data_IF_491898849653
#
_entry.id   IF_491898849653
#
_cell.length_a   1.000
_cell.length_b   1.000
_cell.length_c   1.000
_cell.angle_alpha   90.00
_cell.angle_beta   90.00
_cell.angle_gamma   90.00
#
_symmetry.space_group_name_H-M   'P 1'
#
loop_
_entity.id
_entity.type
_entity.pdbx_description
1 polymer ?
#
# COMPACT_ATOMS: atom_id res chain seq x y z
N UNK A 1 15.76 17.70 -2.74
CA UNK A 1 14.40 17.62 -3.37
C UNK A 1 13.85 16.30 -3.15
N UNK A 2 14.54 15.51 -3.51
CA UNK A 2 14.01 14.04 -3.27
C UNK A 2 12.89 13.83 -1.98
N UNK A 3 12.70 14.06 -1.01
CA UNK A 3 12.13 14.04 0.37
C UNK A 3 10.68 14.82 0.14
N UNK A 4 10.97 16.42 -0.75
CA UNK A 4 9.53 16.66 -0.77
C UNK A 4 8.81 15.92 -2.20
N UNK A 5 9.59 15.23 -3.43
CA UNK A 5 8.67 14.82 -3.92
C UNK A 5 7.85 13.62 -3.07
N UNK A 6 8.94 13.06 -2.24
CA UNK A 6 7.71 11.64 -1.87
C UNK A 6 6.61 12.46 -1.05
N UNK A 7 7.33 13.70 -0.38
CA UNK A 7 5.80 14.30 0.41
C UNK A 7 4.90 14.29 -0.70
N UNK A 8 4.69 15.21 -1.62
CA UNK A 8 4.07 15.50 -2.64
C UNK A 8 3.08 14.32 -3.61
N UNK A 9 3.76 13.29 -3.60
CA UNK A 9 3.36 11.54 -4.02
C UNK A 9 2.25 11.56 -2.94
N UNK A 10 2.86 10.88 -1.64
CA UNK A 10 2.14 11.05 -0.51
C UNK A 10 1.03 11.56 -0.34
N UNK A 11 0.70 13.37 -0.40
CA UNK A 11 -0.42 13.45 -0.71
C UNK A 11 -1.50 13.15 -1.58
N UNK A 12 -0.98 13.39 -3.20
CA UNK A 12 -1.63 13.58 -4.21
C UNK A 12 -2.27 12.15 -4.00
N UNK A 13 -1.45 10.83 -3.81
CA UNK A 13 -2.12 9.39 -3.71
C UNK A 13 -3.08 9.32 -3.09
N UNK A 14 -2.72 10.14 -1.33
CA UNK A 14 -4.16 10.17 -0.15
C UNK A 14 -5.25 10.90 -0.97
N UNK A 15 -5.49 12.29 -1.56
CA UNK A 15 -6.34 12.78 -2.43
C UNK A 15 -6.87 11.66 -3.32
N UNK A 16 -6.56 10.90 -4.44
CA UNK A 16 -6.92 10.70 -4.97
C UNK A 16 -7.65 9.27 -4.40
N UNK A 17 -6.82 8.35 -3.53
CA UNK A 17 -7.32 7.55 -2.67
C UNK A 17 -8.97 7.94 -1.92
N UNK A 18 -9.16 9.25 -1.30
CA UNK A 18 -10.22 9.42 -1.09
C UNK A 18 -11.24 10.33 -2.44
N UNK A 19 -10.86 10.32 -3.10
CA UNK A 19 -11.83 11.41 -3.75
C UNK A 19 -12.12 10.13 -5.13
N UNK A 20 -11.44 9.77 -6.26
CA UNK A 20 -11.16 8.89 -6.96
C UNK A 20 -11.65 7.13 -6.83
N UNK A 21 -10.41 6.86 -6.15
CA UNK A 21 -10.51 5.17 -5.76
C UNK A 21 -11.39 5.13 -4.70
N UNK A 22 -11.97 5.56 -3.83
CA UNK A 22 -13.54 5.39 -2.67
C UNK A 22 -14.84 5.06 -3.60
N UNK A 23 -15.33 5.86 -5.23
CA UNK A 23 -15.77 5.61 -5.60
C UNK A 23 -15.61 3.98 -6.82
N UNK A 24 -14.80 3.64 -6.50
CA UNK A 24 -14.46 1.99 -7.39
C UNK A 24 -14.88 0.85 -6.47
N UNK A 25 -15.70 1.63 -5.00
CA UNK A 25 -16.85 0.44 -4.14
C UNK A 25 -17.34 -0.68 -4.89
N UNK A 26 -16.54 -1.46 -4.79
CA UNK A 26 -18.01 -2.85 -4.87
C UNK A 26 -18.06 -4.50 -4.56
N UNK A 27 -19.02 -4.78 -4.09
CA UNK A 27 -19.30 -5.19 -2.71
C UNK A 27 -18.77 -5.17 -1.25
N UNK A 28 -18.73 -3.49 -1.12
CA UNK A 28 -18.64 -2.69 -0.01
C UNK A 28 -16.85 -2.61 0.04
N UNK A 29 -16.27 -2.90 -1.06
CA UNK A 29 -14.39 -3.24 -1.16
C UNK A 29 -13.94 -1.88 -1.68
N UNK A 30 -12.74 -0.95 -1.44
CA UNK A 30 -12.51 -0.19 -2.04
C UNK A 30 -10.81 -0.81 -2.49
N UNK A 31 -10.25 -0.82 -3.56
CA UNK A 31 -8.88 -0.83 -3.39
C UNK A 31 -8.01 0.19 -2.81
N UNK A 32 -6.97 -0.08 -2.40
CA UNK A 32 -5.84 0.69 -1.89
C UNK A 32 -4.93 1.09 -2.66
N UNK A 33 -5.24 2.48 -3.26
CA UNK A 33 -4.28 2.96 -4.28
C UNK A 33 -2.55 3.59 -3.19
N UNK A 34 -3.01 3.64 -2.10
CA UNK A 34 -1.47 4.07 -0.88
C UNK A 34 -0.75 2.49 -0.67
N UNK A 35 -0.84 1.39 -0.56
CA UNK A 35 -0.46 0.06 -0.77
C UNK A 35 -0.05 -0.31 -2.01
N UNK A 36 -0.58 -0.33 -3.08
CA UNK A 36 -0.18 -0.21 -4.26
C UNK A 36 1.47 0.51 -4.45
N UNK A 37 1.29 1.98 -4.13
CA UNK A 37 1.85 2.80 -4.73
C UNK A 37 3.27 2.63 -4.30
N UNK A 38 2.79 2.35 -2.19
CA UNK A 38 4.23 1.87 -1.54
C UNK A 38 4.89 0.74 -2.16
N UNK A 39 4.14 -0.11 -2.97
CA UNK A 39 4.75 -1.42 -2.57
C UNK A 39 5.34 -1.11 -4.14
N UNK A 40 5.48 0.09 -5.05
CA UNK A 40 5.71 0.30 -5.98
C UNK A 40 6.98 1.02 -5.84
N UNK A 41 7.08 2.01 -4.59
CA UNK A 41 8.31 2.85 -4.21
C UNK A 41 9.16 1.76 -3.39
N UNK A 42 8.29 0.37 -2.96
CA UNK A 42 9.57 -0.58 -2.73
C UNK A 42 10.50 -1.36 -4.03
N UNK A 43 9.32 -1.54 -4.48
CA UNK A 43 10.14 -2.65 -5.77
C UNK A 43 11.05 -2.18 -6.57
N UNK A 44 10.48 -1.03 -6.84
CA UNK A 44 11.15 -0.29 -8.43
C UNK A 44 12.84 0.04 -7.92
N UNK A 45 12.68 1.82 -7.38
CA UNK A 45 14.30 2.09 -7.08
C UNK A 45 14.51 1.37 -5.96
N UNK A 46 15.78 1.49 -6.24
CA UNK A 46 17.20 1.09 -4.95
C UNK A 46 17.18 1.72 -3.70
N UNK A 47 16.52 2.45 -3.56
CA UNK A 47 16.50 3.72 -2.32
C UNK A 47 15.57 3.23 -1.00
N UNK A 48 15.24 3.96 -0.23
CA UNK A 48 14.46 3.37 0.74
C UNK A 48 13.32 4.77 1.32
N UNK A 49 13.25 5.43 0.14
CA UNK A 49 11.53 5.97 -0.24
C UNK A 49 9.93 5.92 0.39
N UNK A 50 10.19 4.68 0.21
CA UNK A 50 9.05 3.92 0.69
C UNK A 50 8.95 3.27 1.98
N UNK A 51 9.77 3.77 2.55
CA UNK A 51 9.54 4.16 4.41
C UNK A 51 9.06 4.99 4.97
N UNK A 52 9.11 6.38 3.90
CA UNK A 52 9.48 7.72 4.41
C UNK A 52 7.48 7.90 3.86
N UNK A 53 7.23 7.62 2.56
CA UNK A 53 6.03 7.25 1.92
C UNK A 53 5.12 6.70 3.11
N UNK A 54 5.33 5.76 3.47
CA UNK A 54 4.43 4.65 4.68
C UNK A 54 4.16 5.36 5.75
N UNK A 55 5.14 6.06 5.90
CA UNK A 55 4.85 6.88 7.35
C UNK A 55 3.95 8.15 7.07
N UNK A 56 4.11 9.17 5.91
CA UNK A 56 3.26 10.04 5.58
C UNK A 56 1.85 9.43 4.77
N UNK A 57 2.20 8.87 4.36
CA UNK A 57 0.77 8.33 3.82
C UNK A 57 -0.31 7.66 4.58
N UNK A 58 0.53 6.88 5.46
CA UNK A 58 -0.16 6.58 6.06
C UNK A 58 -0.46 6.61 7.63
N UNK A 59 -0.08 8.23 8.06
CA UNK A 59 -0.40 9.33 8.94
C UNK A 59 -1.58 9.97 8.47
N UNK A 60 -1.41 11.04 7.24
CA UNK A 60 -2.66 11.10 6.43
C UNK A 60 -3.69 10.13 6.84
N UNK A 61 -3.88 8.76 6.53
CA UNK A 61 -5.07 7.83 6.15
C UNK A 61 -5.24 7.65 7.69
N UNK A 62 -4.62 8.17 8.73
CA UNK A 62 -4.81 7.84 10.04
C UNK A 62 -5.62 8.89 10.11
N UNK A 63 -5.52 10.18 9.87
CA UNK A 63 -5.38 11.45 10.39
C UNK A 63 -7.27 11.77 9.92
N UNK A 64 -7.38 11.30 8.76
CA UNK A 64 -8.77 11.36 8.40
C UNK A 64 -9.82 10.10 8.00
N UNK A 65 -9.15 8.98 8.09
CA UNK A 65 -10.42 7.91 7.33
C UNK A 65 -10.19 6.75 8.68
N UNK A 66 -8.90 6.74 9.79
CA UNK A 66 -9.42 5.88 10.56
C UNK A 66 -9.88 6.30 11.76
N UNK A 67 -10.34 5.50 12.57
CA UNK A 67 -11.10 5.28 14.06
C UNK A 67 -9.80 5.67 14.96
N UNK A 68 -8.60 4.77 14.93
CA UNK A 68 -7.63 4.67 15.80
C UNK A 68 -6.03 5.51 14.76
N UNK A 69 -6.19 6.41 15.70
CA UNK A 69 -4.32 7.24 14.87
C UNK A 69 -3.38 5.90 15.39
N UNK A 70 -2.70 6.10 14.18
CA UNK A 70 -1.72 5.38 14.08
C UNK A 70 -1.52 3.38 13.70
N UNK A 71 -2.47 3.45 13.34
CA UNK A 71 -3.14 1.60 12.71
C UNK A 71 -2.34 1.53 11.32
N UNK A 72 -2.97 2.58 10.51
CA UNK A 72 -2.04 2.36 8.75
C UNK A 72 -0.90 2.42 9.05
N UNK A 73 -0.48 4.02 9.72
CA UNK A 73 0.86 3.77 9.75
C UNK A 73 1.74 2.56 9.91
N UNK A 74 0.95 2.39 11.19
CA UNK A 74 2.36 0.60 11.63
C UNK A 74 1.93 -0.56 10.99
N UNK A 75 0.83 -0.66 10.20
CA UNK A 75 1.12 -1.78 8.96
C UNK A 75 1.46 -1.26 7.71
N UNK A 76 1.93 0.06 7.55
CA UNK A 76 2.25 0.29 6.31
C UNK A 76 3.75 0.13 5.90
N UNK A 77 4.44 0.51 7.62
CA UNK A 77 5.33 0.56 7.94
C UNK A 77 6.64 -0.98 7.80
N UNK A 78 5.48 -1.59 8.39
CA UNK A 78 5.60 -3.26 8.66
C UNK A 78 5.53 -3.76 7.20
N UNK A 79 4.85 -3.72 5.92
CA UNK A 79 4.79 -4.06 5.18
C UNK A 79 5.97 -3.44 4.29
N UNK A 80 6.34 -2.37 4.67
CA UNK A 80 7.96 -1.91 3.70
C UNK A 80 9.07 -2.28 4.30
N UNK A 81 8.86 -2.85 5.09
CA UNK A 81 10.42 -3.13 6.12
C UNK A 81 10.38 -4.91 6.02
N UNK A 82 9.19 -5.40 5.63
CA UNK A 82 9.33 -6.44 5.26
C UNK A 82 9.48 -6.99 4.06
N UNK A 83 8.81 -5.96 3.01
CA UNK A 83 9.21 -6.02 2.01
C UNK A 83 10.69 -5.74 1.61
N UNK A 84 11.32 -4.93 1.52
CA UNK A 84 12.70 -4.28 1.56
C UNK A 84 13.55 -5.24 2.19
N UNK A 85 13.53 -6.21 2.86
CA UNK A 85 14.51 -7.49 3.39
C UNK A 85 14.35 -8.53 2.51
N UNK A 86 12.74 -8.84 2.16
CA UNK A 86 12.68 -10.01 1.01
C UNK A 86 12.81 -9.54 -0.49
N UNK A 87 13.00 -8.45 -0.76
CA UNK A 87 13.43 -7.55 -2.45
C UNK A 87 14.10 -8.21 -3.03
N UNK A 88 15.47 -8.28 -2.56
CA UNK A 88 16.67 -8.80 -3.40
C UNK A 88 16.97 -10.23 -3.58
N UNK A 89 15.72 -10.97 -2.64
CA UNK A 89 16.05 -13.17 -2.57
C UNK A 89 14.89 -13.17 -3.14
N UNK A 90 14.14 -12.59 -3.90
CA UNK A 90 12.15 -12.54 -4.46
C UNK A 90 11.70 -12.25 -5.15
N UNK A 91 12.13 -10.67 -5.77
CA UNK A 91 11.74 -9.74 -6.23
C UNK A 91 12.71 -9.59 -7.18
N UNK A 92 11.70 -9.43 -8.44
CA UNK A 92 12.31 -8.10 -9.88
C UNK A 92 11.73 -7.54 -10.18
N UNK A 93 12.37 -6.31 -11.17
CA UNK A 93 11.66 -5.10 -10.96
C UNK A 93 10.48 -5.85 -12.52
N UNK A 94 10.43 -6.73 -12.74
CA UNK A 94 9.54 -6.93 -13.34
C UNK A 94 7.28 -7.39 -13.04
N UNK A 95 6.48 -6.97 -14.40
CA UNK A 95 5.31 -7.20 -13.65
C UNK A 95 4.86 -8.18 -12.99
N UNK A 96 5.20 -9.46 -13.03
CA UNK A 96 5.19 -10.31 -12.26
C UNK A 96 5.21 -10.32 -10.51
N UNK A 97 6.35 -9.85 -10.56
CA UNK A 97 6.96 -9.39 -9.15
C UNK A 97 6.05 -8.12 -8.35
N UNK A 98 5.79 -7.79 -9.40
CA UNK A 98 5.30 -6.32 -8.82
C UNK A 98 3.45 -6.91 -8.15
N UNK A 99 3.12 -7.72 -8.95
CA UNK A 99 1.07 -8.42 -8.72
C UNK A 99 1.34 -9.48 -7.78
N UNK A 100 2.44 -10.22 -7.91
CA UNK A 100 2.52 -11.15 -6.19
C UNK A 100 2.81 -10.19 -4.99
N UNK A 101 3.73 -9.35 -5.20
CA UNK A 101 4.16 -8.63 -4.12
C UNK A 101 2.96 -7.47 -3.65
N UNK A 102 2.18 -6.93 -4.27
CA UNK A 102 0.86 -6.36 -4.27
C UNK A 102 -0.28 -7.35 -3.28
N UNK A 103 -0.70 -8.88 -3.98
CA UNK A 103 -1.30 -9.83 -3.25
C UNK A 103 -0.64 -9.65 -1.67
N UNK A 104 0.57 -10.77 -1.76
CA UNK A 104 1.44 -10.53 -0.39
C UNK A 104 0.83 -9.44 0.46
N UNK A 105 1.20 -8.30 0.15
CA UNK A 105 0.92 -6.94 1.00
C UNK A 105 -0.15 -6.98 1.53
N UNK A 106 -1.46 -7.17 0.51
CA UNK A 106 -2.94 -6.92 0.81
C UNK A 106 -2.95 -8.20 1.80
N UNK A 107 -2.80 -9.26 1.66
CA UNK A 107 -2.75 -10.27 2.95
C UNK A 107 -2.39 -9.54 3.99
N UNK A 108 -1.47 -9.32 3.79
CA UNK A 108 -0.52 -8.84 5.07
C UNK A 108 -1.26 -7.87 5.74
N UNK A 109 -1.38 -6.93 4.98
CA UNK A 109 -2.15 -5.38 5.32
C UNK A 109 -3.46 -5.97 6.39
N UNK A 110 -4.77 -7.19 5.73
CA UNK A 110 -5.79 -7.13 6.72
C UNK A 110 -5.29 -8.21 8.11
N UNK A 111 -4.15 -9.09 7.32
CA UNK A 111 -3.53 -9.55 8.76
C UNK A 111 -3.48 -9.39 10.03
N UNK A 112 -2.74 -8.28 10.01
CA UNK A 112 -1.78 -7.09 10.87
C UNK A 112 -2.89 -6.07 11.32
N UNK A 113 -3.74 -5.80 10.05
CA UNK A 113 -5.18 -5.35 10.70
C UNK A 113 -6.16 -5.79 11.79
N UNK A 114 -6.18 -7.14 11.37
CA UNK A 114 -7.35 -7.76 12.01
C UNK A 114 -6.79 -8.01 13.72
N UNK A 115 -5.23 -8.33 13.98
CA UNK A 115 -4.63 -8.86 15.13
C UNK A 115 -4.54 -6.94 15.94
N UNK A 116 -4.46 -6.11 15.25
CA UNK A 116 -4.60 -4.43 15.59
C UNK A 116 -5.71 -4.36 16.25
N UNK A 117 -6.93 -4.65 15.37
CA UNK A 117 -8.43 -4.93 16.21
C UNK A 117 -8.69 -5.29 17.33
N UNK A 118 -8.13 -6.42 17.19
CA UNK A 118 -7.91 -7.49 18.68
C UNK A 118 -7.57 -7.10 19.63
N UNK A 119 -6.04 -6.44 19.58
CA UNK A 119 -5.63 -5.76 20.70
C UNK A 119 -6.52 -4.33 21.06
N UNK A 120 -7.20 -3.74 20.05
CA UNK A 120 -7.79 -2.82 20.37
C UNK A 120 -9.32 -2.88 21.12
N UNK A 121 -9.68 -4.24 21.27
CA UNK A 121 -11.14 -4.16 22.02
C UNK A 121 -12.15 -4.12 21.10
N UNK A 122 -11.42 -3.79 19.95
CA UNK A 122 -13.16 -3.46 18.81
C UNK A 122 -13.98 -4.31 18.52
N UNK A 123 -15.18 -4.46 18.59
CA UNK A 123 -16.39 -5.53 18.01
C UNK A 123 -15.60 -6.48 17.27
N UNK A 124 -15.37 -8.20 16.99
CA UNK A 124 -15.07 -9.24 16.80
C UNK A 124 -15.72 -8.80 14.79
N UNK A 125 -14.73 -8.74 13.91
CA UNK A 125 -15.11 -9.28 12.64
C UNK A 125 -14.88 -10.75 12.07
N UNK A 126 -15.86 -11.69 11.68
CA UNK A 126 -15.03 -13.24 11.73
C UNK A 126 -13.72 -13.09 10.38
N UNK A 127 -13.19 -13.98 10.89
CA UNK A 127 -11.61 -14.39 9.97
C UNK A 127 -12.16 -14.36 8.76
N UNK A 128 -13.29 -15.78 8.57
CA UNK A 128 -13.44 -15.54 7.16
C UNK A 128 -13.79 -14.42 6.00
N UNK A 129 -14.85 -13.37 6.86
CA UNK A 129 -15.36 -12.12 6.47
C UNK A 129 -14.13 -11.24 6.04
N UNK A 130 -12.82 -11.20 6.74
CA UNK A 130 -11.51 -10.42 6.74
C UNK A 130 -10.28 -11.31 5.45
N UNK A 131 -10.64 -12.44 4.93
CA UNK A 131 -10.14 -13.20 4.54
C UNK A 131 -10.89 -13.26 2.99
N UNK A 132 -12.17 -13.06 3.04
CA UNK A 132 -12.85 -12.73 1.68
C UNK A 132 -12.61 -11.07 1.25
N UNK A 133 -12.74 -10.45 2.30
CA UNK A 133 -12.51 -9.04 1.48
C UNK A 133 -10.99 -8.69 0.95
N UNK A 134 -9.92 -9.29 2.08
CA UNK A 134 -8.81 -9.48 0.91
C UNK A 134 -8.38 -10.07 0.01
N UNK A 135 -9.23 -11.18 -0.27
CA UNK A 135 -9.41 -11.76 -1.31
C UNK A 135 -9.57 -10.89 -2.71
N UNK A 136 -10.51 -10.36 -2.41
CA UNK A 136 -11.15 -9.49 -3.60
C UNK A 136 -10.32 -8.26 -3.60
N UNK A 137 -10.10 -7.77 -2.58
CA UNK A 137 -8.68 -6.72 -2.25
C UNK A 137 -7.78 -6.90 -3.56
N UNK A 138 -7.42 -7.76 -3.31
CA UNK A 138 -5.78 -8.39 -3.51
C UNK A 138 -6.19 -8.62 -5.07
N UNK A 139 -7.39 -9.14 -5.68
CA UNK A 139 -7.49 -8.92 -7.20
C UNK A 139 -8.04 -7.12 -7.83
N UNK A 140 -8.16 -5.94 -6.63
CA UNK A 140 -7.90 -4.72 -7.23
C UNK A 140 -7.15 -4.10 -7.11
N UNK A 141 -6.26 -4.67 -6.28
CA UNK A 141 -4.97 -4.13 -5.81
C UNK A 141 -3.94 -4.28 -7.08
N UNK A 142 -4.44 -6.00 -7.39
CA UNK A 142 -3.27 -6.40 -8.71
C UNK A 142 -3.43 -5.21 -9.88
N UNK A 143 -4.82 -5.25 -10.21
CA UNK A 143 -5.43 -4.87 -11.44
C UNK A 143 -4.65 -3.36 -11.10
N UNK A 144 -5.39 -2.47 -10.48
CA UNK A 144 -5.29 -1.26 -10.15
C UNK A 144 -3.23 -0.69 -10.25
N UNK A 145 -2.37 -2.04 -9.89
CA UNK A 145 -0.74 -2.11 -9.81
C UNK A 145 -0.65 -2.01 -11.49
N UNK A 146 -1.36 -2.96 -12.18
CA UNK A 146 -1.01 -2.92 -13.53
C UNK A 146 -1.01 -1.92 -14.58
N UNK A 147 -2.41 -1.07 -13.71
CA UNK A 147 -2.90 0.28 -14.31
C UNK A 147 -1.58 1.23 -13.98
N UNK A 148 -1.23 1.49 -13.07
CA UNK A 148 -0.29 2.53 -12.36
C UNK A 148 1.06 2.07 -12.45
N UNK A 149 1.55 1.06 -12.23
CA UNK A 149 3.32 0.67 -13.38
C UNK A 149 4.19 1.35 -13.52
N UNK A 150 3.14 1.39 -15.22
CA UNK A 150 4.08 2.45 -16.08
C UNK A 150 4.12 4.03 -15.60
N UNK A 151 3.00 4.44 -14.74
CA UNK A 151 3.63 5.80 -14.36
C UNK A 151 4.53 5.81 -13.35
N UNK A 152 4.54 4.76 -12.34
CA UNK A 152 5.60 4.49 -11.14
C UNK A 152 7.16 4.34 -11.83
N UNK A 153 6.90 3.61 -13.17
CA UNK A 153 8.30 3.66 -13.84
C UNK A 153 9.07 4.51 -14.70
N UNK A 154 8.51 5.44 -15.13
CA UNK A 154 8.56 7.06 -15.48
C UNK A 154 8.94 7.65 -14.74
N UNK A 155 7.95 7.67 -13.21
CA UNK A 155 8.80 9.06 -12.60
C UNK A 155 9.84 8.21 -11.90
N UNK A 156 10.48 6.86 -11.84
CA UNK A 156 11.50 6.71 -11.36
C UNK A 156 12.53 6.55 -12.17
N UNK A 157 11.98 6.63 -13.61
CA UNK A 157 13.39 6.83 -14.47
C UNK A 157 13.64 8.28 -14.55
N UNK A 158 13.20 9.19 -14.49
CA UNK A 158 13.27 10.25 -14.77
C UNK A 158 13.76 10.71 -13.38
N UNK A 159 13.80 10.44 -11.95
CA UNK A 159 14.38 11.14 -10.83
C UNK A 159 16.05 10.25 -10.50
N UNK A 160 15.61 8.89 -11.01
CA UNK A 160 16.75 8.04 -10.54
C UNK A 160 18.24 7.60 -11.45
N UNK A 161 17.89 7.85 -13.02
CA UNK A 161 18.84 7.37 -13.94
C UNK A 161 18.86 6.09 -14.07
N UNK A 162 18.15 5.47 -14.20
CA UNK A 162 17.74 4.08 -14.52
C UNK A 162 18.37 3.84 -15.97
#
# INVERSE_FOLDING_TARGET
>A
MRHVKVLLAAVLVFALQTTVISQLRIYGVVPNLILVTLLLMVLLPRDRSGIEFALIAGFLQDLFTAKALGTNVFIYVLIVMFFYYFKEMYFGENRISVVAGVVIATILYHLIFFITVIFLRDQYRSVLTVLGTAGIEAVYNSLLALAVLPLGRKWFESDFGI
#
